data_IF_945134399215
#
_entry.id   IF_945134399215
#
_cell.length_a   1.000
_cell.length_b   1.000
_cell.length_c   1.000
_cell.angle_alpha   90.00
_cell.angle_beta   90.00
_cell.angle_gamma   90.00
#
_symmetry.space_group_name_H-M   'P 1'
#
loop_
_entity.id
_entity.type
_entity.pdbx_description
1 polymer ?
#
# COMPACT_ATOMS: atom_id res chain seq x y z
N UNK A 1 5.57 -11.92 -21.83
CA UNK A 1 7.26 -12.07 -22.41
C UNK A 1 7.72 -13.75 -23.66
N UNK A 2 7.24 -14.89 -22.78
CA UNK A 2 7.21 -16.06 -23.61
C UNK A 2 6.59 -16.32 -24.87
N UNK A 3 5.20 -16.08 -24.81
CA UNK A 3 4.53 -15.85 -26.22
C UNK A 3 5.09 -15.09 -27.41
N UNK A 4 5.50 -13.71 -26.93
CA UNK A 4 6.14 -13.09 -27.72
C UNK A 4 7.56 -13.19 -28.30
N UNK A 5 7.83 -14.21 -27.33
CA UNK A 5 9.11 -14.84 -28.09
C UNK A 5 8.82 -16.19 -29.16
N UNK A 6 7.96 -16.83 -28.75
CA UNK A 6 7.78 -17.90 -29.92
C UNK A 6 6.64 -17.04 -30.98
N UNK A 7 6.32 -15.54 -30.62
CA UNK A 7 5.57 -15.21 -32.05
C UNK A 7 7.30 -14.51 -33.17
N UNK A 8 7.88 -14.31 -32.27
CA UNK A 8 9.20 -13.30 -33.08
C UNK A 8 9.69 -14.96 -33.79
N UNK A 9 9.79 -15.99 -33.36
CA UNK A 9 10.42 -17.21 -34.04
C UNK A 9 9.46 -17.80 -35.10
N UNK A 10 8.02 -17.86 -34.97
CA UNK A 10 7.37 -17.79 -36.21
C UNK A 10 7.62 -17.11 -37.40
N UNK A 11 7.69 -15.66 -37.07
CA UNK A 11 8.20 -14.66 -38.03
C UNK A 11 9.27 -15.09 -38.47
N UNK A 12 10.12 -15.24 -38.11
CA UNK A 12 11.67 -15.44 -38.51
C UNK A 12 11.81 -16.64 -39.67
N UNK A 13 10.56 -17.66 -39.06
CA UNK A 13 10.81 -18.82 -39.89
C UNK A 13 10.18 -18.54 -41.26
N UNK A 14 8.93 -18.12 -41.07
CA UNK A 14 8.19 -17.52 -42.47
C UNK A 14 8.98 -16.31 -43.32
N UNK A 15 9.71 -15.55 -42.90
CA UNK A 15 10.61 -14.80 -43.74
C UNK A 15 11.48 -15.04 -44.28
N UNK A 16 11.84 -14.53 -45.19
CA UNK A 16 12.94 -14.56 -46.59
C UNK A 16 13.63 -13.31 -46.79
N UNK A 17 13.42 -12.29 -46.48
CA UNK A 17 14.01 -11.05 -45.79
C UNK A 17 15.46 -10.93 -45.27
N UNK A 18 16.31 -11.20 -45.12
CA UNK A 18 17.38 -11.11 -44.31
C UNK A 18 17.51 -9.96 -43.27
N UNK A 19 17.14 -8.85 -43.86
CA UNK A 19 17.00 -7.61 -42.67
C UNK A 19 15.59 -7.74 -41.44
N UNK A 20 14.43 -8.24 -42.14
CA UNK A 20 13.91 -8.79 -41.16
C UNK A 20 14.39 -9.82 -40.26
N UNK A 21 14.30 -10.60 -40.89
CA UNK A 21 15.22 -11.77 -40.19
C UNK A 21 15.91 -11.54 -38.85
N UNK A 22 16.86 -10.31 -39.50
CA UNK A 22 17.94 -9.82 -38.42
C UNK A 22 16.79 -9.12 -37.09
N UNK A 23 15.90 -8.32 -38.02
CA UNK A 23 15.25 -7.21 -37.01
C UNK A 23 14.17 -8.37 -35.94
N UNK A 24 14.06 -9.17 -36.44
CA UNK A 24 13.63 -10.48 -35.32
C UNK A 24 14.31 -10.82 -34.40
N UNK A 25 15.55 -11.54 -34.79
CA UNK A 25 16.63 -11.93 -33.78
C UNK A 25 17.35 -11.22 -32.58
N UNK A 26 17.25 -9.89 -33.23
CA UNK A 26 17.44 -8.65 -32.23
C UNK A 26 15.90 -8.51 -31.33
N UNK A 27 15.21 -8.70 -32.02
CA UNK A 27 14.16 -8.66 -30.92
C UNK A 27 13.89 -10.15 -29.77
N UNK A 28 14.24 -11.00 -30.40
CA UNK A 28 14.01 -12.59 -29.63
C UNK A 28 15.10 -12.12 -28.58
N UNK A 29 16.74 -11.53 -28.93
CA UNK A 29 17.61 -11.38 -27.84
C UNK A 29 17.43 -10.62 -26.36
N UNK A 30 15.96 -9.64 -26.85
CA UNK A 30 15.87 -8.84 -26.21
C UNK A 30 15.01 -9.04 -25.09
N UNK A 31 14.31 -10.05 -26.07
CA UNK A 31 13.18 -10.76 -25.22
C UNK A 31 14.15 -11.71 -23.90
N UNK A 32 15.27 -12.74 -24.28
CA UNK A 32 15.57 -13.49 -23.71
C UNK A 32 16.42 -12.48 -22.51
N UNK A 33 16.86 -11.59 -23.21
CA UNK A 33 17.41 -10.94 -21.64
C UNK A 33 16.63 -10.57 -20.48
N UNK A 34 15.47 -10.20 -21.26
CA UNK A 34 14.24 -10.06 -20.82
C UNK A 34 13.45 -10.79 -19.73
N UNK A 35 13.42 -11.61 -19.78
CA UNK A 35 13.16 -13.32 -18.90
C UNK A 35 14.61 -13.25 -18.47
N UNK A 36 15.49 -13.14 -18.34
CA UNK A 36 16.84 -13.90 -18.06
C UNK A 36 16.51 -12.69 -16.53
N UNK A 37 16.74 -11.51 -16.80
CA UNK A 37 16.35 -10.19 -16.01
C UNK A 37 15.44 -10.36 -14.68
N UNK A 38 14.32 -10.92 -15.51
CA UNK A 38 13.36 -11.24 -14.70
C UNK A 38 13.08 -12.09 -13.60
N UNK A 39 13.87 -13.23 -13.92
CA UNK A 39 14.08 -14.76 -13.35
C UNK A 39 15.16 -14.43 -12.28
N UNK A 40 16.44 -13.70 -12.20
CA UNK A 40 17.28 -13.33 -11.59
C UNK A 40 16.97 -12.06 -10.06
N UNK A 41 16.06 -11.25 -11.14
CA UNK A 41 14.77 -10.20 -9.46
C UNK A 41 14.32 -11.07 -8.86
N UNK A 42 13.63 -12.25 -9.65
CA UNK A 42 12.53 -13.25 -8.67
C UNK A 42 13.79 -14.08 -7.85
N UNK A 43 14.81 -14.56 -8.52
CA UNK A 43 15.53 -15.23 -7.67
C UNK A 43 16.26 -14.45 -6.29
N UNK A 44 16.84 -13.00 -6.64
CA UNK A 44 16.74 -12.21 -5.43
C UNK A 44 16.01 -11.94 -4.19
N UNK A 45 14.60 -11.88 -4.93
CA UNK A 45 13.43 -12.23 -4.12
C UNK A 45 13.43 -13.12 -3.36
N UNK A 46 13.18 -14.45 -3.27
CA UNK A 46 13.39 -15.38 -2.90
C UNK A 46 14.46 -15.53 -1.88
N UNK A 47 15.39 -15.41 -2.27
CA UNK A 47 16.82 -15.42 -1.87
C UNK A 47 16.79 -14.69 -0.29
N UNK A 48 16.24 -13.66 -0.07
CA UNK A 48 16.04 -12.95 0.57
C UNK A 48 14.79 -13.28 1.92
N UNK A 49 14.07 -14.00 1.38
CA UNK A 49 12.94 -14.75 2.14
C UNK A 49 13.38 -16.27 2.54
N UNK A 50 13.68 -16.43 3.96
CA UNK A 50 13.74 -17.75 4.19
C UNK A 50 13.30 -18.64 4.03
N UNK A 51 11.75 -18.14 4.32
CA UNK A 51 10.36 -19.25 3.95
C UNK A 51 10.13 -19.49 2.62
N UNK A 52 10.37 -19.25 1.61
CA UNK A 52 10.73 -19.07 0.22
C UNK A 52 10.94 -20.24 -0.84
N UNK A 53 11.66 -21.34 0.39
CA UNK A 53 12.70 -22.58 0.05
C UNK A 53 12.00 -23.14 -1.23
N UNK A 54 10.71 -23.13 -0.94
CA UNK A 54 9.75 -24.65 -1.89
C UNK A 54 9.67 -23.53 -3.28
N UNK A 55 9.37 -22.05 -3.35
CA UNK A 55 9.15 -21.24 -4.47
C UNK A 55 10.79 -21.14 -5.05
N UNK A 56 11.38 -21.24 -4.90
CA UNK A 56 12.77 -21.46 -5.47
C UNK A 56 12.72 -22.52 -6.35
N UNK A 57 12.38 -23.82 -5.50
CA UNK A 57 12.50 -25.30 -6.50
C UNK A 57 11.92 -25.12 -7.32
N UNK A 58 10.15 -24.46 -7.21
CA UNK A 58 9.37 -24.82 -8.10
C UNK A 58 9.76 -23.60 -9.56
N UNK A 59 10.82 -22.47 -9.34
CA UNK A 59 11.23 -21.49 -9.76
C UNK A 59 12.36 -22.40 -10.36
N UNK A 60 13.54 -22.90 -10.10
CA UNK A 60 14.22 -23.25 -10.60
C UNK A 60 14.17 -24.26 -11.96
N UNK A 61 12.75 -25.18 -11.44
CA UNK A 61 12.19 -26.39 -12.66
C UNK A 61 11.93 -25.78 -13.48
N UNK A 62 11.00 -24.62 -13.40
CA UNK A 62 10.48 -23.42 -14.63
C UNK A 62 11.82 -22.74 -15.44
N UNK A 63 12.60 -22.74 -14.49
CA UNK A 63 13.84 -22.00 -15.23
C UNK A 63 14.74 -22.80 -16.16
N UNK A 64 14.81 -24.23 -15.47
CA UNK A 64 15.66 -25.19 -16.61
C UNK A 64 14.84 -26.21 -17.76
N UNK A 65 13.31 -25.84 -17.51
CA UNK A 65 12.61 -25.89 -18.54
C UNK A 65 12.37 -24.91 -19.58
N UNK A 66 12.95 -23.57 -19.05
CA UNK A 66 12.87 -22.26 -19.87
C UNK A 66 14.01 -22.54 -21.22
N UNK A 67 15.34 -23.13 -20.29
CA UNK A 67 16.95 -23.35 -21.17
C UNK A 67 16.40 -24.61 -21.79
N UNK A 68 15.97 -25.30 -21.57
CA UNK A 68 15.73 -26.84 -22.31
C UNK A 68 14.96 -26.03 -23.99
N UNK A 69 13.52 -25.88 -24.05
CA UNK A 69 13.22 -24.80 -25.07
C UNK A 69 13.89 -24.08 -25.77
N UNK A 70 14.78 -22.68 -25.12
CA UNK A 70 15.45 -21.93 -25.98
C UNK A 70 16.95 -22.55 -26.40
N UNK A 71 17.39 -23.45 -26.19
CA UNK A 71 18.02 -24.50 -26.75
C UNK A 71 17.71 -25.27 -27.90
N UNK A 72 16.73 -25.79 -27.96
CA UNK A 72 16.01 -26.21 -28.97
C UNK A 72 15.30 -25.26 -30.04
N UNK A 73 15.23 -23.98 -29.33
CA UNK A 73 14.85 -22.93 -30.56
C UNK A 73 16.26 -22.56 -31.40
N UNK A 74 17.20 -22.39 -30.38
CA UNK A 74 18.01 -21.77 -31.34
C UNK A 74 18.99 -22.61 -32.67
N UNK A 75 18.37 -24.25 -32.83
CA UNK A 75 18.35 -24.59 -33.87
C UNK A 75 17.17 -24.52 -34.92
N UNK A 76 16.14 -23.80 -34.68
CA UNK A 76 15.27 -23.67 -35.41
C UNK A 76 15.50 -22.04 -36.40
N UNK A 77 16.26 -20.78 -35.63
CA UNK A 77 16.72 -20.26 -35.89
C UNK A 77 18.01 -20.29 -36.86
N UNK A 78 18.47 -21.41 -36.63
CA UNK A 78 19.82 -21.59 -37.39
C UNK A 78 19.23 -22.23 -38.51
N UNK A 79 18.02 -23.22 -38.46
CA UNK A 79 17.78 -23.99 -40.08
C UNK A 79 16.89 -23.08 -40.98
N UNK A 80 15.87 -21.89 -40.27
CA UNK A 80 15.78 -21.26 -41.07
C UNK A 80 16.38 -20.06 -41.97
N UNK A 81 17.89 -19.68 -40.93
CA UNK A 81 18.94 -18.92 -42.05
C UNK A 81 19.38 -19.43 -43.03
N UNK A 82 19.38 -21.62 -42.95
CA UNK A 82 19.97 -22.09 -43.65
C UNK A 82 18.91 -22.14 -44.77
N UNK A 83 17.96 -21.45 -45.04
CA UNK A 83 16.74 -21.67 -46.03
C UNK A 83 16.54 -23.04 -45.91
N UNK A 84 16.13 -23.79 -44.74
CA UNK A 84 15.57 -25.01 -44.17
C UNK A 84 14.31 -24.91 -43.53
N UNK A 85 13.31 -24.21 -44.31
CA UNK A 85 12.00 -23.82 -43.28
C UNK A 85 10.98 -25.01 -43.00
N UNK A 86 11.62 -25.83 -43.97
CA UNK A 86 10.20 -27.10 -43.95
C UNK A 86 11.11 -28.14 -43.11
N UNK A 87 11.84 -27.98 -42.50
CA UNK A 87 12.59 -28.76 -41.56
C UNK A 87 12.71 -27.93 -40.14
N UNK A 88 13.43 -26.36 -40.14
CA UNK A 88 12.63 -26.07 -38.93
C UNK A 88 11.18 -25.86 -38.91
N UNK A 89 9.97 -25.66 -39.61
CA UNK A 89 8.97 -25.72 -39.51
C UNK A 89 8.34 -27.32 -38.51
N UNK A 90 8.84 -28.53 -39.08
CA UNK A 90 8.68 -29.46 -38.62
C UNK A 90 8.98 -29.76 -37.03
N UNK A 91 10.44 -29.09 -36.63
CA UNK A 91 11.04 -28.91 -35.43
C UNK A 91 10.06 -28.12 -34.17
N UNK A 92 9.63 -27.08 -35.00
CA UNK A 92 8.94 -26.00 -34.57
C UNK A 92 7.58 -26.05 -33.73
N UNK A 93 6.95 -26.96 -34.92
CA UNK A 93 5.40 -28.08 -34.52
C UNK A 93 5.48 -29.22 -33.69
N UNK A 94 6.74 -30.07 -33.57
CA UNK A 94 7.10 -31.26 -33.10
C UNK A 94 7.78 -30.79 -31.44
N UNK A 95 9.35 -31.17 -31.56
CA UNK A 95 9.79 -31.32 -30.33
C UNK A 95 10.01 -30.25 -29.56
N UNK A 96 10.00 -29.10 -30.53
CA UNK A 96 10.02 -27.77 -29.72
C UNK A 96 9.01 -27.10 -29.09
N UNK A 97 7.62 -27.77 -29.81
CA UNK A 97 6.25 -27.37 -29.40
C UNK A 97 6.27 -28.13 -27.99
N UNK A 98 6.51 -29.18 -27.90
CA UNK A 98 6.74 -30.15 -26.35
C UNK A 98 7.57 -29.13 -25.24
N UNK A 99 9.03 -28.88 -25.93
CA UNK A 99 9.29 -28.37 -24.24
C UNK A 99 9.07 -26.98 -24.26
N UNK A 100 8.06 -26.06 -25.17
CA UNK A 100 7.43 -25.01 -25.00
C UNK A 100 5.88 -25.07 -24.61
N UNK A 101 5.76 -26.14 -23.95
CA UNK A 101 4.56 -26.80 -23.40
C UNK A 101 4.78 -27.20 -22.23
N UNK A 102 5.64 -27.74 -22.25
CA UNK A 102 6.59 -28.24 -20.94
C UNK A 102 6.94 -26.85 -20.01
N UNK A 103 7.70 -26.20 -20.32
CA UNK A 103 8.10 -24.82 -19.74
C UNK A 103 6.66 -23.92 -19.52
N UNK A 104 5.46 -24.29 -20.57
CA UNK A 104 4.20 -23.52 -20.14
C UNK A 104 3.72 -23.73 -18.95
N UNK A 105 3.34 -24.68 -18.77
CA UNK A 105 3.16 -26.14 -18.00
C UNK A 105 3.56 -25.37 -16.38
N UNK A 106 5.41 -25.45 -16.32
CA UNK A 106 5.74 -25.62 -14.72
C UNK A 106 5.68 -23.52 -14.74
N UNK A 107 5.69 -23.22 -15.78
CA UNK A 107 5.89 -21.75 -15.19
C UNK A 107 4.38 -21.08 -14.52
N UNK A 108 2.91 -21.84 -15.23
CA UNK A 108 2.07 -21.88 -14.57
C UNK A 108 1.84 -22.09 -13.48
N UNK A 109 1.92 -23.07 -13.24
CA UNK A 109 2.05 -24.14 -11.53
C UNK A 109 3.27 -22.98 -10.72
N UNK A 110 3.74 -22.30 -11.06
CA UNK A 110 4.80 -21.28 -10.26
C UNK A 110 3.38 -20.50 -10.17
N UNK A 111 3.59 -19.66 -11.17
CA UNK A 111 2.29 -18.67 -10.98
C UNK A 111 1.27 -18.92 -9.77
N UNK A 112 0.52 -19.53 -9.87
CA UNK A 112 -0.77 -20.21 -9.39
C UNK A 112 -0.19 -20.18 -8.08
N UNK A 113 0.73 -20.91 -7.95
CA UNK A 113 1.27 -20.92 -5.93
C UNK A 113 1.31 -19.25 -5.58
N UNK A 114 2.77 -18.96 -6.52
CA UNK A 114 2.13 -16.96 -5.97
C UNK A 114 1.27 -16.40 -5.69
N UNK A 115 0.33 -16.89 -6.87
CA UNK A 115 -0.67 -15.89 -6.52
C UNK A 115 -1.49 -16.47 -5.07
N UNK A 116 -1.72 -17.92 -5.09
CA UNK A 116 -2.37 -17.81 -3.43
C UNK A 116 -1.42 -17.48 -2.48
N UNK A 117 -0.05 -17.26 -2.24
CA UNK A 117 0.70 -17.46 -1.19
C UNK A 117 0.02 -15.26 -1.25
N UNK A 118 0.22 -15.25 -1.94
CA UNK A 118 -0.54 -13.48 -2.41
C UNK A 118 -1.88 -13.36 -2.04
N UNK A 119 -2.33 -13.87 -2.14
CA UNK A 119 -4.07 -13.47 -1.79
C UNK A 119 -3.74 -14.19 -0.28
N UNK A 120 -3.32 -15.00 0.07
CA UNK A 120 -3.27 -15.35 1.60
C UNK A 120 -2.72 -13.98 2.23
N UNK A 121 -1.37 -13.38 1.84
CA UNK A 121 -0.66 -12.47 2.42
C UNK A 121 -1.83 -11.16 2.52
N UNK A 122 -2.67 -10.89 1.67
CA UNK A 122 -3.75 -10.11 1.09
C UNK A 122 -4.61 -10.49 2.51
N UNK A 123 -4.88 -11.58 2.88
CA UNK A 123 -6.02 -11.81 3.92
C UNK A 123 -5.78 -11.55 4.88
N UNK A 124 -4.35 -11.96 5.64
CA UNK A 124 -3.78 -11.62 6.83
C UNK A 124 -3.49 -10.23 7.01
N UNK A 125 -2.95 -9.12 6.38
CA UNK A 125 -2.74 -7.69 5.78
C UNK A 125 -3.88 -7.16 6.66
N UNK A 126 -5.21 -7.61 5.39
CA UNK A 126 -6.61 -7.14 6.24
C UNK A 126 -6.95 -7.51 7.46
N UNK A 127 -6.79 -8.31 8.15
CA UNK A 127 -6.87 -8.90 9.63
C UNK A 127 -6.35 -7.99 10.65
N UNK A 128 -5.24 -8.38 10.01
CA UNK A 128 -4.21 -6.87 10.93
C UNK A 128 -4.97 -5.34 11.09
N UNK A 129 -5.12 -4.87 9.86
CA UNK A 129 -5.61 -3.64 9.67
C UNK A 129 -7.07 -3.54 10.53
N UNK A 130 -7.94 -4.57 10.86
CA UNK A 130 -8.92 -4.65 11.21
C UNK A 130 -8.83 -4.77 12.53
N UNK A 131 -8.27 -5.94 12.87
CA UNK A 131 -7.40 -5.23 14.55
C UNK A 131 -6.90 -4.21 15.07
N UNK A 132 -6.05 -3.66 14.52
CA UNK A 132 -5.48 -2.03 14.77
C UNK A 132 -6.80 -1.50 14.57
N UNK A 133 -7.66 -1.23 14.13
CA UNK A 133 -8.76 -0.25 13.86
C UNK A 133 -9.84 -0.67 15.12
N UNK A 134 -10.07 -1.82 15.64
CA UNK A 134 -10.39 -1.76 16.94
C UNK A 134 -9.92 -1.89 17.87
N UNK A 135 -8.30 -1.63 17.90
CA UNK A 135 -7.93 -1.28 19.07
C UNK A 135 -7.69 0.46 19.13
N UNK A 136 -7.54 1.06 18.37
CA UNK A 136 -7.94 2.56 18.25
C UNK A 136 -8.84 3.15 18.59
N UNK A 137 -10.37 2.29 17.92
CA UNK A 137 -11.90 2.76 18.89
C UNK A 137 -11.82 2.38 20.06
N UNK A 138 -11.23 0.96 20.65
CA UNK A 138 -11.57 0.78 22.17
C UNK A 138 -10.33 1.69 22.81
N UNK A 139 -9.55 2.51 22.31
CA UNK A 139 -8.59 3.04 23.20
C UNK A 139 -9.72 4.87 22.81
N UNK A 140 -10.05 4.92 22.16
CA UNK A 140 -10.16 6.06 22.00
C UNK A 140 -11.58 6.62 23.38
N UNK A 141 -12.61 5.43 23.03
CA UNK A 141 -13.64 5.11 23.88
C UNK A 141 -13.14 4.97 25.89
N UNK A 142 -11.93 4.58 25.89
CA UNK A 142 -11.68 4.52 27.43
C UNK A 142 -11.41 5.91 27.75
N UNK A 143 -10.22 6.74 26.63
CA UNK A 143 -9.99 8.32 26.86
C UNK A 143 -11.37 9.16 27.35
N UNK A 144 -12.31 8.95 26.39
CA UNK A 144 -13.46 9.30 26.56
C UNK A 144 -14.22 9.32 27.84
N UNK A 145 -14.25 8.12 28.37
CA UNK A 145 -14.75 7.31 30.18
C UNK A 145 -14.07 8.29 30.39
N UNK A 146 -12.91 8.33 30.76
CA UNK A 146 -12.13 8.50 31.90
C UNK A 146 -12.01 10.15 31.85
N UNK A 147 -12.13 11.08 30.28
CA UNK A 147 -12.23 12.44 30.74
C UNK A 147 -13.72 12.82 31.04
N UNK A 148 -14.67 11.98 30.88
CA UNK A 148 -16.23 12.53 31.51
C UNK A 148 -16.24 11.98 33.03
N UNK A 149 -15.73 11.33 33.59
CA UNK A 149 -15.48 10.83 34.92
C UNK A 149 -14.69 12.04 35.62
N UNK A 150 -13.33 12.19 35.07
CA UNK A 150 -12.89 13.61 35.79
C UNK A 150 -13.55 14.90 35.70
N UNK A 151 -14.02 14.82 34.19
CA UNK A 151 -15.07 15.97 34.12
C UNK A 151 -16.41 15.92 35.30
N UNK A 152 -16.76 14.68 35.72
CA UNK A 152 -17.79 15.05 36.53
C UNK A 152 -17.00 15.05 38.32
N UNK A 153 -16.03 14.55 38.43
CA UNK A 153 -15.74 14.68 39.87
C UNK A 153 -14.99 16.91 39.96
N UNK A 154 -14.79 16.81 39.20
CA UNK A 154 -14.05 18.53 38.69
C UNK A 154 -15.67 19.26 39.27
N UNK A 155 -16.54 18.86 38.36
CA UNK A 155 -17.85 19.72 38.87
C UNK A 155 -18.72 19.57 39.73
N UNK A 156 -18.74 18.37 40.29
CA UNK A 156 -18.51 17.97 41.70
C UNK A 156 -18.29 18.53 42.83
N UNK A 157 -16.52 19.00 42.91
CA UNK A 157 -16.04 19.17 43.60
C UNK A 157 -15.71 20.78 43.61
N UNK A 158 -16.56 21.51 42.80
CA UNK A 158 -16.25 23.01 42.69
C UNK A 158 -17.73 23.50 42.50
N UNK A 159 -18.96 22.77 42.46
CA UNK A 159 -20.21 23.02 42.14
C UNK A 159 -21.11 23.66 43.81
N UNK A 160 -20.45 22.24 44.02
CA UNK A 160 -20.94 21.82 46.33
C UNK A 160 -21.03 23.26 46.94
N UNK A 161 -19.76 23.84 46.76
CA UNK A 161 -18.79 24.52 47.54
C UNK A 161 -19.11 25.74 47.31
N UNK A 162 -19.03 26.11 46.20
CA UNK A 162 -19.73 27.65 45.10
C UNK A 162 -21.22 28.06 45.68
N UNK A 163 -22.32 26.67 45.44
CA UNK A 163 -23.60 26.96 45.65
C UNK A 163 -23.91 27.03 47.74
N UNK A 164 -22.79 26.76 48.08
CA UNK A 164 -22.54 26.84 49.90
C UNK A 164 -22.56 28.12 50.47
N UNK A 165 -21.56 29.17 49.52
CA UNK A 165 -21.33 30.17 49.78
C UNK A 165 -21.99 31.04 49.18
N UNK A 166 -23.03 30.93 47.79
CA UNK A 166 -23.79 31.99 47.57
C UNK A 166 -24.84 31.98 48.72
N UNK A 167 -25.30 31.05 49.03
CA UNK A 167 -25.95 30.67 49.85
C UNK A 167 -25.92 31.35 50.92
N UNK A 168 -24.51 31.50 51.97
CA UNK A 168 -23.93 31.40 53.05
C UNK A 168 -24.14 33.33 52.99
N UNK A 169 -23.75 33.59 51.39
CA UNK A 169 -23.65 35.32 51.24
C UNK A 169 -25.02 35.89 50.87
N UNK A 170 -25.90 35.14 50.89
CA UNK A 170 -27.41 35.45 50.55
C UNK A 170 -28.05 35.69 52.08
N UNK A 171 -27.84 34.98 52.56
CA UNK A 171 -28.18 34.84 54.80
C UNK A 171 -27.24 36.01 55.14
N UNK A 172 -26.19 36.54 54.55
CA UNK A 172 -25.71 37.53 55.45
C UNK A 172 -26.00 38.74 54.81
N UNK A 173 -26.57 39.00 53.57
CA UNK A 173 -27.63 40.03 53.31
C UNK A 173 -28.80 40.86 53.64
N UNK A 174 -29.22 40.13 54.73
CA UNK A 174 -30.44 40.63 55.28
C UNK A 174 -30.36 41.91 55.47
N UNK A 175 -31.22 42.56 54.59
CA UNK A 175 -31.36 44.21 54.85
C UNK A 175 -31.17 44.93 56.39
N UNK A 176 -29.94 45.37 56.68
CA UNK A 176 -29.97 46.34 57.77
C UNK A 176 -31.06 47.39 57.58
N UNK A 177 -32.15 47.01 58.98
CA UNK A 177 -33.00 48.11 58.90
C UNK A 177 -32.66 49.54 58.94
N UNK A 178 -33.04 50.30 58.51
CA UNK A 178 -33.02 51.90 58.09
C UNK A 178 -33.42 52.35 59.17
N UNK A 179 -32.22 52.92 60.47
CA UNK A 179 -32.50 54.16 61.05
C UNK A 179 -32.75 55.55 60.55
N UNK A 180 -33.33 56.08 61.15
CA UNK A 180 -34.01 57.68 60.18
C UNK A 180 -32.79 58.44 60.13
N UNK A 181 -32.90 59.89 59.43
CA UNK A 181 -32.40 60.40 59.11
C UNK A 181 -31.57 61.34 60.03
N UNK A 182 -31.03 62.09 59.47
CA UNK A 182 -29.87 63.46 59.52
C UNK A 182 -30.01 63.84 58.11
N UNK A 183 -30.62 64.94 58.04
CA UNK A 183 -30.59 66.47 56.92
C UNK A 183 -28.64 66.66 56.77
N UNK A 184 -28.28 67.34 55.56
CA UNK A 184 -27.25 67.66 55.20
C UNK A 184 -26.81 68.24 54.40
N UNK A 185 -27.08 69.54 53.96
CA UNK A 185 -26.74 70.20 52.77
C UNK A 185 -26.34 69.95 51.58
N UNK A 186 -26.81 70.58 50.39
CA UNK A 186 -26.59 70.50 49.48
C UNK A 186 -25.36 71.31 49.65
N UNK A 187 -23.95 71.05 49.07
CA UNK A 187 -23.10 71.69 48.11
C UNK A 187 -23.11 71.28 46.70
N UNK A 188 -22.81 72.70 45.68
CA UNK A 188 -23.02 72.49 44.87
C UNK A 188 -21.36 72.85 44.51
N UNK A 189 -21.15 71.91 42.75
CA UNK A 189 -19.50 72.41 42.87
C UNK A 189 -19.08 71.26 41.46
N UNK A 190 -19.56 72.21 40.31
CA UNK A 190 -18.57 72.43 39.45
C UNK A 190 -17.60 71.32 39.03
N UNK A 191 -18.15 70.78 37.18
CA UNK A 191 -17.25 70.07 36.58
C UNK A 191 -15.65 70.66 36.09
N UNK A 192 -14.58 70.03 35.79
CA UNK A 192 -14.42 70.31 34.44
C UNK A 192 -14.73 68.93 33.62
N UNK A 193 -14.50 69.43 32.57
CA UNK A 193 -14.29 68.42 31.17
C UNK A 193 -12.80 68.10 30.81
N UNK A 194 -12.49 66.93 30.30
CA UNK A 194 -10.92 66.60 29.88
C UNK A 194 -11.67 65.66 28.28
N UNK A 195 -10.53 66.55 27.08
CA UNK A 195 -10.48 66.36 26.54
C UNK A 195 -10.32 64.97 25.41
N UNK A 196 -10.73 64.26 24.95
CA UNK A 196 -10.46 63.39 24.03
C UNK A 196 -9.22 63.64 22.96
N UNK A 197 -8.13 62.70 23.19
CA UNK A 197 -7.43 62.59 21.80
C UNK A 197 -7.19 61.64 21.24
N UNK A 198 -7.15 61.73 19.78
CA UNK A 198 -7.42 60.47 19.15
C UNK A 198 -5.64 60.73 18.64
N UNK A 199 -5.13 59.40 18.54
CA UNK A 199 -4.47 59.75 17.32
C UNK A 199 -3.53 57.99 17.24
N UNK A 200 -3.88 57.57 16.18
CA UNK A 200 -2.91 57.11 14.82
C UNK A 200 -3.22 55.22 15.33
#
# INVERSE_FOLDING_TARGET
MTAKYRIKQYQHLVESDAAVMNSCEEEIQKLESQIQDTGANLDAIMSADSDAQKGRDDYEVANAAWEEYRAASDEILKLSREGKQQEAAKLMTGEVYEEYKAFAEKLTILCDKFQVELDQAKAMANVCIVIIFIVIVAAGLAIAVVTTLIGRIITNSITEPVEQIDAAVARNSSPVEASPTTRIPSYRSSSPRIPLRNSE
#
